data_IF_472688691091
#
_entry.id   IF_472688691091
#
_cell.length_a   1.000
_cell.length_b   1.000
_cell.length_c   1.000
_cell.angle_alpha   90.00
_cell.angle_beta   90.00
_cell.angle_gamma   90.00
#
_symmetry.space_group_name_H-M   'P 1'
#
loop_
_entity.id
_entity.type
_entity.pdbx_description
1 polymer ?
#
# COMPACT_ATOMS: atom_id res chain seq x y z
N UNK A 1 23.33 -16.87 46.51
CA UNK A 1 23.47 -16.97 45.38
C UNK A 1 22.51 -17.79 44.48
N UNK A 2 21.67 -16.68 44.13
CA UNK A 2 20.71 -17.13 43.24
C UNK A 2 20.46 -16.33 42.21
N UNK A 3 21.13 -15.96 41.49
CA UNK A 3 20.64 -14.23 40.44
C UNK A 3 19.25 -14.05 40.06
N UNK A 4 18.31 -13.31 40.68
CA UNK A 4 16.81 -13.45 40.18
C UNK A 4 17.33 -12.68 38.85
N UNK A 5 17.00 -13.35 37.36
CA UNK A 5 16.97 -13.24 36.08
C UNK A 5 16.37 -11.54 35.73
N UNK A 6 16.93 -11.03 35.68
CA UNK A 6 16.40 -9.37 35.13
C UNK A 6 16.03 -9.98 33.46
N UNK A 7 14.87 -10.13 33.31
CA UNK A 7 13.73 -9.97 32.61
C UNK A 7 13.51 -8.48 32.02
N UNK A 8 14.28 -8.15 31.02
CA UNK A 8 14.18 -6.83 30.13
C UNK A 8 12.96 -5.98 30.54
N UNK A 9 13.04 -4.88 30.97
CA UNK A 9 11.99 -4.28 30.58
C UNK A 9 11.50 -4.05 29.16
N UNK A 10 10.25 -4.75 28.48
CA UNK A 10 9.75 -4.32 28.01
C UNK A 10 9.78 -2.74 27.58
N UNK A 11 10.74 -1.92 26.70
CA UNK A 11 10.92 -0.74 26.29
C UNK A 11 9.54 -0.35 25.21
N UNK A 12 8.69 0.49 26.16
CA UNK A 12 7.87 0.98 24.66
C UNK A 12 8.25 1.64 23.67
N UNK A 13 8.00 0.99 22.60
CA UNK A 13 8.33 1.90 21.12
C UNK A 13 8.67 2.95 21.52
N UNK A 14 9.63 4.01 20.93
CA UNK A 14 9.51 5.39 21.15
C UNK A 14 8.89 6.12 19.95
N UNK A 15 8.05 7.12 20.40
CA UNK A 15 7.37 7.69 19.79
C UNK A 15 7.59 9.28 19.43
N UNK A 16 7.32 9.52 18.14
CA UNK A 16 7.95 10.83 17.96
C UNK A 16 6.74 11.74 17.17
N UNK A 17 5.82 12.94 17.90
CA UNK A 17 4.53 13.41 17.39
C UNK A 17 5.15 14.54 16.43
N UNK A 18 6.64 15.32 16.06
CA UNK A 18 7.18 16.02 14.99
C UNK A 18 8.18 15.72 14.42
N UNK A 19 7.89 16.26 13.04
CA UNK A 19 9.09 16.07 11.92
C UNK A 19 10.34 15.97 12.59
N UNK A 20 10.65 17.33 13.53
CA UNK A 20 11.79 17.87 13.83
C UNK A 20 11.95 16.84 14.78
N UNK A 21 11.61 16.02 15.38
CA UNK A 21 11.86 14.72 16.14
C UNK A 21 12.55 13.77 15.61
N UNK A 22 12.01 13.74 14.63
CA UNK A 22 12.35 12.13 13.59
C UNK A 22 13.73 12.52 13.06
N UNK A 23 13.79 13.79 12.47
CA UNK A 23 14.83 14.11 11.65
C UNK A 23 16.25 13.99 13.07
N UNK A 24 15.88 14.58 14.36
CA UNK A 24 16.95 14.31 15.40
C UNK A 24 17.57 12.87 15.23
N UNK A 25 16.77 12.38 15.30
CA UNK A 25 16.40 10.47 15.84
C UNK A 25 17.31 10.16 14.24
N UNK A 26 16.70 10.21 13.72
CA UNK A 26 17.43 9.66 12.11
C UNK A 26 18.86 10.04 11.84
N UNK A 27 18.99 11.60 12.26
CA UNK A 27 20.38 12.20 11.81
C UNK A 27 21.35 11.33 12.59
N UNK A 28 21.00 11.17 14.29
CA UNK A 28 21.62 10.37 15.04
C UNK A 28 22.37 9.25 14.55
N UNK A 29 20.93 8.11 13.59
CA UNK A 29 21.48 6.69 13.03
C UNK A 29 22.45 6.78 12.01
N UNK A 30 22.24 7.93 11.33
CA UNK A 30 22.84 7.84 10.20
C UNK A 30 24.42 8.48 10.86
N UNK A 31 24.64 9.35 11.91
CA UNK A 31 25.87 9.39 12.43
C UNK A 31 26.23 8.11 13.08
N UNK A 32 26.06 7.46 13.28
CA UNK A 32 26.68 5.80 13.47
C UNK A 32 26.77 4.98 12.60
N UNK A 33 26.28 5.74 11.38
CA UNK A 33 26.67 4.64 10.10
C UNK A 33 25.48 3.37 9.90
N UNK A 34 24.48 3.83 10.20
CA UNK A 34 23.36 3.33 9.93
C UNK A 34 22.64 3.73 8.83
N UNK A 35 21.38 2.61 8.10
CA UNK A 35 20.63 2.32 6.88
C UNK A 35 19.64 2.56 7.62
N UNK A 36 18.74 3.56 7.21
CA UNK A 36 17.31 3.67 8.19
C UNK A 36 16.21 3.21 6.64
N UNK A 37 15.21 2.58 7.02
CA UNK A 37 14.06 2.53 6.24
C UNK A 37 12.53 2.97 6.86
N UNK A 38 11.83 3.30 5.62
CA UNK A 38 10.78 3.74 6.34
C UNK A 38 9.08 3.28 5.71
N UNK A 39 8.73 2.98 7.09
CA UNK A 39 7.15 2.31 6.26
C UNK A 39 6.28 3.36 6.77
N UNK A 40 5.70 3.88 5.51
CA UNK A 40 4.21 4.87 5.63
C UNK A 40 3.19 3.96 5.81
N UNK A 41 2.35 4.60 6.87
CA UNK A 41 0.82 3.80 7.24
C UNK A 41 -0.20 4.96 7.34
N UNK A 42 -1.06 4.21 7.77
CA UNK A 42 -2.46 5.29 7.97
C UNK A 42 -2.72 4.37 9.51
N UNK A 43 -2.19 3.46 10.22
CA UNK A 43 -2.55 2.67 11.21
C UNK A 43 -3.40 1.89 11.04
N UNK A 44 -4.01 1.38 12.51
CA UNK A 44 -4.73 0.23 12.18
C UNK A 44 -3.96 -1.16 12.13
N UNK A 45 -2.87 -1.34 12.29
CA UNK A 45 -2.27 -2.53 11.78
C UNK A 45 -2.74 -3.81 11.58
N UNK A 46 -2.34 -4.42 10.74
CA UNK A 46 -2.63 -5.80 10.77
C UNK A 46 -1.24 -6.37 9.90
N UNK A 47 -1.39 -8.00 9.67
CA UNK A 47 0.02 -8.82 9.32
C UNK A 47 0.36 -7.81 8.29
N UNK A 48 -0.67 -7.77 7.05
CA UNK A 48 0.12 -7.04 5.82
C UNK A 48 1.18 -5.80 6.42
N UNK A 49 1.00 -5.02 7.20
CA UNK A 49 1.95 -4.18 7.82
C UNK A 49 2.86 -4.33 8.61
N UNK A 50 3.09 -5.18 9.13
CA UNK A 50 4.08 -5.96 9.84
C UNK A 50 4.89 -6.87 8.95
N UNK A 51 4.67 -7.50 7.85
CA UNK A 51 5.18 -8.18 6.86
C UNK A 51 6.33 -6.54 5.96
N UNK A 52 5.61 -5.83 5.84
CA UNK A 52 6.52 -4.33 5.25
C UNK A 52 7.50 -4.36 6.46
N UNK A 53 7.36 -3.86 7.89
CA UNK A 53 8.35 -3.80 9.03
C UNK A 53 8.93 -4.75 8.31
N UNK A 54 8.80 -6.17 8.49
CA UNK A 54 9.80 -7.33 8.43
C UNK A 54 10.48 -7.48 7.12
N UNK A 55 9.97 -6.53 5.97
CA UNK A 55 10.80 -6.77 4.72
C UNK A 55 12.04 -5.71 4.90
N UNK A 56 11.52 -3.95 5.26
CA UNK A 56 12.46 -3.07 5.96
C UNK A 56 13.36 -3.20 6.82
N UNK A 57 13.35 -4.44 7.97
CA UNK A 57 14.73 -4.81 8.37
C UNK A 57 15.30 -5.88 7.74
N UNK A 58 14.94 -6.40 6.89
CA UNK A 58 16.33 -6.77 6.22
C UNK A 58 16.88 -5.66 4.87
N UNK A 59 16.40 -4.42 4.77
CA UNK A 59 17.02 -3.75 4.14
C UNK A 59 17.71 -2.38 4.55
N UNK A 60 17.48 -2.34 6.05
CA UNK A 60 18.16 -1.57 6.90
C UNK A 60 18.24 -1.79 8.39
N UNK A 61 19.18 -1.05 9.10
CA UNK A 61 19.55 -1.03 10.47
C UNK A 61 18.64 -1.04 11.20
N UNK A 62 17.81 0.30 10.65
CA UNK A 62 16.97 1.03 11.16
C UNK A 62 15.16 1.17 10.86
N UNK A 63 14.27 1.27 11.21
CA UNK A 63 12.75 1.13 11.02
C UNK A 63 12.29 2.46 11.47
N UNK A 64 11.72 3.46 11.06
CA UNK A 64 10.72 4.19 11.11
C UNK A 64 9.38 3.45 10.89
N UNK A 65 8.71 3.60 11.12
CA UNK A 65 7.28 3.33 10.99
C UNK A 65 5.91 5.10 11.18
N UNK A 66 5.68 5.18 10.30
CA UNK A 66 4.55 6.09 10.33
C UNK A 66 3.14 5.97 10.14
N UNK A 67 2.41 6.41 11.21
CA UNK A 67 1.56 6.12 11.82
C UNK A 67 -0.03 7.57 11.32
N UNK A 68 -0.27 7.62 10.58
CA UNK A 68 -0.96 9.19 10.07
C UNK A 68 -2.15 8.84 8.48
N UNK A 69 -3.62 8.99 9.43
CA UNK A 69 -4.14 9.15 8.40
C UNK A 69 -4.37 10.37 7.49
N UNK A 70 -4.33 10.22 6.75
CA UNK A 70 -3.71 11.46 6.38
C UNK A 70 -5.16 11.95 5.41
N UNK A 71 -5.82 13.42 5.69
CA UNK A 71 -7.14 13.88 5.51
C UNK A 71 -7.19 14.25 3.71
N UNK A 72 -6.31 14.24 3.26
CA UNK A 72 -5.84 15.21 2.14
C UNK A 72 -5.90 14.08 0.90
N UNK A 73 -5.86 12.71 1.39
CA UNK A 73 -6.18 11.53 0.47
C UNK A 73 -7.85 10.78 0.67
N UNK A 74 -8.71 11.68 1.57
CA UNK A 74 -9.91 11.35 1.44
C UNK A 74 -10.59 11.92 0.32
N UNK A 75 -11.89 11.55 -0.31
CA UNK A 75 -12.71 11.90 -0.84
C UNK A 75 -13.89 12.74 0.36
N UNK A 76 -14.89 13.70 -0.27
CA UNK A 76 -15.96 14.45 0.96
C UNK A 76 -16.76 13.23 1.31
N UNK A 77 -16.93 12.12 0.62
CA UNK A 77 -18.31 11.15 0.64
C UNK A 77 -17.21 9.77 1.03
N UNK A 78 -15.85 10.02 1.42
CA UNK A 78 -15.01 8.40 1.71
C UNK A 78 -14.98 8.64 3.32
N UNK A 79 -13.99 7.58 3.53
CA UNK A 79 -14.04 7.01 5.05
C UNK A 79 -13.58 7.52 6.01
N UNK A 80 -13.37 8.73 6.02
CA UNK A 80 -12.73 9.00 7.01
C UNK A 80 -12.39 9.65 8.07
N UNK A 81 -14.04 10.01 8.83
CA UNK A 81 -14.65 9.99 10.23
C UNK A 81 -14.31 8.56 10.34
N UNK A 82 -14.85 7.37 9.12
CA UNK A 82 -15.31 6.17 9.83
C UNK A 82 -13.82 5.78 10.07
N UNK A 83 -12.70 5.98 9.70
CA UNK A 83 -11.61 5.16 9.41
C UNK A 83 -11.02 4.71 11.01
N UNK A 84 -10.44 3.30 11.26
CA UNK A 84 -10.44 3.17 12.51
C UNK A 84 -8.89 3.74 12.79
N UNK A 85 -8.56 4.17 14.04
CA UNK A 85 -7.67 4.76 14.86
C UNK A 85 -7.18 4.14 16.36
N UNK A 86 -6.38 3.23 16.33
CA UNK A 86 -5.87 2.40 17.23
C UNK A 86 -4.01 2.40 17.89
N UNK A 87 -3.83 3.13 17.71
CA UNK A 87 -2.74 3.93 18.29
C UNK A 87 -1.78 3.22 19.54
N UNK A 88 -2.19 2.75 20.50
CA UNK A 88 -1.63 1.92 21.13
C UNK A 88 -1.35 0.91 21.12
N UNK A 89 -2.32 0.21 20.18
CA UNK A 89 -2.27 -1.21 19.42
C UNK A 89 -1.39 -1.22 18.24
N UNK A 90 -1.33 -0.39 17.61
CA UNK A 90 -0.30 -0.34 16.64
C UNK A 90 0.82 0.30 17.08
N UNK A 91 1.10 0.70 18.34
CA UNK A 91 2.63 0.99 18.94
C UNK A 91 3.00 -0.25 19.65
N UNK A 92 2.40 -1.57 20.13
CA UNK A 92 2.78 -2.56 20.53
C UNK A 92 2.98 -3.22 19.66
N UNK A 93 2.08 -3.47 18.15
CA UNK A 93 2.42 -4.60 17.35
C UNK A 93 3.87 -4.09 16.42
N UNK A 94 4.27 -2.97 16.28
CA UNK A 94 5.15 -2.34 15.44
C UNK A 94 6.38 -2.68 16.82
N UNK A 95 6.26 -2.60 18.15
CA UNK A 95 7.44 -3.09 18.78
C UNK A 95 7.66 -4.62 18.53
N UNK A 96 6.85 -5.32 19.10
CA UNK A 96 6.57 -7.09 18.48
C UNK A 96 6.91 -7.17 17.12
N UNK A 97 6.88 -6.06 15.88
CA UNK A 97 7.38 -6.67 14.76
C UNK A 97 8.66 -6.21 14.43
N UNK A 98 9.58 -5.35 15.16
CA UNK A 98 10.81 -5.01 15.61
C UNK A 98 11.23 -3.45 15.24
N UNK A 99 10.25 -2.70 15.21
CA UNK A 99 10.06 -1.34 14.81
C UNK A 99 11.09 -0.54 15.90
N UNK A 100 12.10 0.81 14.95
CA UNK A 100 12.77 1.58 16.06
C UNK A 100 12.35 2.86 16.31
N UNK A 101 11.31 3.38 15.78
CA UNK A 101 10.47 4.67 15.72
C UNK A 101 9.32 4.58 15.07
N UNK A 102 8.23 4.80 16.14
CA UNK A 102 7.33 5.25 15.68
C UNK A 102 6.69 6.64 15.55
N UNK A 103 6.41 6.93 14.20
CA UNK A 103 6.41 8.41 13.76
C UNK A 103 4.59 8.80 13.54
N UNK A 104 4.23 9.55 14.48
CA UNK A 104 2.69 10.14 15.11
C UNK A 104 2.59 10.93 14.88
N UNK A 105 2.35 11.54 14.07
CA UNK A 105 1.91 13.24 13.69
C UNK A 105 0.66 13.46 13.61
N UNK A 106 0.39 14.87 14.43
CA UNK A 106 -0.91 15.22 14.65
C UNK A 106 -1.26 15.78 12.73
N UNK A 107 -2.47 16.32 12.75
CA UNK A 107 -2.97 16.88 11.41
C UNK A 107 -2.25 18.13 11.37
N UNK A 108 -2.04 18.86 12.21
CA UNK A 108 -1.47 20.61 12.69
C UNK A 108 -0.18 20.29 12.10
N UNK A 109 0.88 19.12 12.74
CA UNK A 109 1.72 19.27 12.17
C UNK A 109 2.59 18.93 10.68
N UNK A 110 1.19 18.15 10.35
CA UNK A 110 1.63 18.01 8.77
C UNK A 110 1.04 19.20 7.87
N UNK A 111 -0.13 19.71 8.29
CA UNK A 111 -0.51 20.32 7.67
C UNK A 111 -1.13 21.90 8.43
N UNK A 112 0.71 22.92 8.53
CA UNK A 112 -0.14 23.85 9.56
C UNK A 112 -0.85 24.77 9.26
N UNK A 113 -1.80 25.80 9.40
CA UNK A 113 -2.34 27.04 8.90
C UNK A 113 -1.91 27.65 8.20
N UNK A 114 -2.24 27.51 6.41
CA UNK A 114 -1.94 28.49 5.60
C UNK A 114 -1.55 27.27 4.95
N UNK A 115 -1.39 25.80 4.82
CA UNK A 115 -0.90 24.90 3.84
C UNK A 115 -1.01 25.31 2.76
N UNK A 116 -0.49 25.27 1.64
CA UNK A 116 -0.78 25.72 0.23
C UNK A 116 0.10 25.21 -0.86
N UNK A 117 1.37 24.14 -0.33
CA UNK A 117 1.67 23.30 -1.37
C UNK A 117 0.98 21.79 -1.59
N UNK A 118 0.97 21.28 -3.01
CA UNK A 118 0.58 20.28 -3.77
C UNK A 118 1.22 19.44 -4.24
N UNK A 119 1.27 18.60 -4.31
CA UNK A 119 2.21 17.71 -5.50
C UNK A 119 1.54 16.67 -6.04
N UNK A 120 1.48 16.84 -7.65
CA UNK A 120 0.86 16.05 -8.70
C UNK A 120 1.67 15.26 -9.26
N UNK A 121 1.29 14.08 -9.49
CA UNK A 121 2.06 13.53 -10.76
C UNK A 121 1.09 12.72 -12.01
N UNK A 122 1.68 13.00 -13.18
CA UNK A 122 0.86 12.96 -14.39
C UNK A 122 1.20 11.85 -14.47
N UNK A 123 0.40 11.13 -15.52
CA UNK A 123 0.56 9.76 -16.30
C UNK A 123 -0.26 8.17 -15.28
N UNK A 124 0.91 8.04 -14.63
CA UNK A 124 0.12 6.67 -13.31
C UNK A 124 -0.63 6.88 -12.73
N UNK A 125 -0.79 8.38 -12.64
CA UNK A 125 -2.38 8.29 -11.46
C UNK A 125 -3.43 8.53 -12.31
N UNK A 126 -3.55 8.66 -13.49
CA UNK A 126 -4.96 8.25 -14.33
C UNK A 126 -5.54 7.01 -14.69
N UNK A 127 -6.80 7.35 -14.83
CA UNK A 127 -7.15 5.83 -14.84
C UNK A 127 -7.61 5.04 -13.87
N UNK A 128 -7.90 3.67 -13.47
CA UNK A 128 -8.14 2.96 -12.49
C UNK A 128 -8.49 3.59 -11.06
N UNK A 129 -8.06 3.56 -9.98
CA UNK A 129 -8.32 4.88 -8.74
C UNK A 129 -8.14 5.80 -8.97
N UNK A 130 -7.90 6.49 -9.57
CA UNK A 130 -7.10 7.73 -9.92
C UNK A 130 -8.80 8.11 -10.70
N UNK A 131 -9.29 8.13 -11.34
CA UNK A 131 -10.33 8.66 -11.89
C UNK A 131 -11.73 8.33 -11.09
N UNK A 132 -11.68 7.15 -10.24
CA UNK A 132 -13.05 7.00 -9.25
C UNK A 132 -12.58 7.83 -7.97
N UNK A 133 -11.25 8.20 -7.40
CA UNK A 133 -11.13 9.14 -6.58
C UNK A 133 -10.57 10.20 -6.82
N UNK A 134 -11.02 11.20 -7.05
CA UNK A 134 -10.42 12.56 -7.79
C UNK A 134 -9.38 13.42 -6.63
N UNK A 135 -8.45 13.55 -6.64
CA UNK A 135 -7.36 14.46 -5.54
C UNK A 135 -6.64 13.79 -5.11
N UNK A 136 -7.02 11.87 -4.95
CA UNK A 136 -6.53 10.76 -3.82
C UNK A 136 -4.97 11.01 -4.24
N UNK A 137 -4.43 10.72 -5.41
CA UNK A 137 -2.93 10.60 -5.57
C UNK A 137 -2.19 11.74 -5.49
N UNK A 138 -2.98 13.20 -5.45
CA UNK A 138 -2.50 14.39 -5.42
C UNK A 138 -2.23 14.38 -3.72
N UNK A 139 -2.92 13.97 -2.98
CA UNK A 139 -2.86 14.19 -1.24
C UNK A 139 -1.78 12.98 -1.19
N UNK A 140 -1.86 11.55 -1.54
CA UNK A 140 -1.04 10.58 -1.20
C UNK A 140 0.43 10.87 -1.93
N UNK A 141 0.90 11.62 -2.88
CA UNK A 141 2.33 12.27 -2.92
C UNK A 141 2.92 13.72 -2.36
N UNK A 142 1.82 14.47 -2.15
CA UNK A 142 1.93 15.62 -0.77
C UNK A 142 2.47 15.03 0.35
N UNK A 143 1.42 13.55 0.48
CA UNK A 143 1.76 13.23 2.20
C UNK A 143 3.18 12.12 2.06
N UNK A 144 3.15 11.83 1.08
CA UNK A 144 4.86 11.01 1.13
C UNK A 144 5.87 11.44 0.84
N UNK A 145 6.20 12.80 0.09
CA UNK A 145 6.91 13.58 0.29
C UNK A 145 7.25 13.92 1.22
N UNK A 146 5.99 14.73 1.97
CA UNK A 146 6.35 15.16 3.59
C UNK A 146 7.28 14.42 4.71
N UNK A 147 6.82 12.76 4.40
CA UNK A 147 7.05 11.98 5.43
C UNK A 147 8.61 11.72 4.84
N UNK A 148 8.90 11.50 3.39
CA UNK A 148 10.32 11.20 2.89
C UNK A 148 11.27 12.48 3.29
N UNK A 149 10.85 13.73 3.54
CA UNK A 149 11.14 15.02 3.93
C UNK A 149 11.83 14.99 5.23
N UNK A 150 11.29 14.44 5.88
CA UNK A 150 11.01 14.63 7.37
C UNK A 150 11.50 13.26 7.81
N UNK A 151 11.47 11.64 7.63
CA UNK A 151 12.52 11.00 7.96
C UNK A 151 13.75 10.47 7.11
N UNK A 152 14.34 11.45 5.97
CA UNK A 152 15.04 10.96 5.13
C UNK A 152 15.67 9.69 5.53
N UNK A 153 14.63 8.76 5.26
CA UNK A 153 15.22 7.32 5.14
C UNK A 153 16.37 6.63 3.36
N UNK A 154 17.06 6.11 3.78
CA UNK A 154 17.77 5.03 2.67
C UNK A 154 16.80 4.64 1.68
N UNK A 155 15.90 4.21 2.06
CA UNK A 155 14.54 2.85 1.79
C UNK A 155 13.40 3.31 2.06
N UNK A 156 12.06 2.85 1.27
CA UNK A 156 10.83 2.96 1.79
C UNK A 156 10.43 2.00 1.04
N UNK A 157 9.60 1.14 2.30
CA UNK A 157 9.10 -0.32 1.83
C UNK A 157 7.19 0.51 1.90
N UNK A 158 6.63 0.06 0.33
CA UNK A 158 5.24 -0.09 0.38
C UNK A 158 4.53 -1.27 -0.10
N UNK A 159 3.59 -1.42 0.19
CA UNK A 159 2.55 -2.82 -0.20
C UNK A 159 2.19 -2.69 -1.59
N UNK A 160 2.28 -3.82 -2.59
CA UNK A 160 1.73 -4.14 -3.77
C UNK A 160 0.32 -3.95 -3.95
N UNK A 161 -0.34 -4.26 -2.89
CA UNK A 161 -1.86 -4.38 -2.62
C UNK A 161 -2.26 -3.20 -2.99
N UNK A 162 -1.80 -2.07 -2.92
CA UNK A 162 -2.33 -0.54 -3.87
C UNK A 162 -1.00 0.01 -4.92
N UNK A 163 -1.16 -1.14 -5.92
CA UNK A 163 -0.47 -0.65 -6.91
C UNK A 163 0.21 0.38 -7.68
N UNK A 164 -0.59 1.02 -8.04
CA UNK A 164 -1.12 2.19 -8.52
C UNK A 164 -0.37 3.42 -7.27
N UNK A 165 -0.80 2.97 -6.48
CA UNK A 165 0.03 4.38 -5.29
C UNK A 165 1.78 3.52 -5.12
N UNK A 166 2.29 2.79 -5.29
CA UNK A 166 3.48 2.06 -5.41
C UNK A 166 3.88 2.71 -6.83
N UNK A 167 3.24 2.85 -8.17
CA UNK A 167 4.08 3.48 -9.60
C UNK A 167 3.93 4.99 -9.16
N UNK A 168 2.66 5.38 -8.32
CA UNK A 168 2.78 6.88 -8.33
C UNK A 168 4.03 7.70 -7.50
N UNK A 169 4.22 6.87 -6.70
CA UNK A 169 5.58 7.01 -5.66
C UNK A 169 6.70 6.68 -5.98
N UNK A 170 6.90 5.93 -6.89
CA UNK A 170 8.31 5.22 -7.75
C UNK A 170 8.79 6.70 -8.81
N UNK A 171 7.24 6.79 -9.44
CA UNK A 171 7.49 7.85 -9.98
C UNK A 171 7.29 9.65 -9.78
N UNK A 172 7.75 9.68 -8.41
CA UNK A 172 7.69 10.91 -7.81
C UNK A 172 9.23 11.06 -7.31
N UNK A 173 9.42 10.07 -6.86
CA UNK A 173 10.95 9.67 -6.27
C UNK A 173 12.14 10.29 -7.57
N UNK A 174 11.91 9.00 -8.73
CA UNK A 174 12.30 9.73 -9.64
C UNK A 174 12.62 10.76 -10.23
N UNK A 175 11.11 11.26 -10.46
CA UNK A 175 11.06 13.06 -10.87
C UNK A 175 11.51 14.28 -10.27
N UNK A 176 11.71 13.72 -8.47
CA UNK A 176 12.49 14.45 -7.64
C UNK A 176 13.45 14.02 -7.30
N UNK A 177 14.51 13.93 -7.84
CA UNK A 177 15.60 12.99 -7.65
C UNK A 177 15.77 12.54 -6.18
N UNK A 178 14.57 12.05 -5.42
CA UNK A 178 14.67 11.89 -4.08
C UNK A 178 16.02 10.62 -3.38
N UNK A 179 16.49 10.88 -2.61
CA UNK A 179 17.68 10.18 -2.74
C UNK A 179 17.17 8.91 -1.26
N UNK A 180 16.24 7.77 -2.11
CA UNK A 180 15.26 6.78 -1.64
C UNK A 180 15.07 5.82 -2.29
N UNK A 181 15.21 4.65 -2.21
CA UNK A 181 15.19 3.54 -2.49
C UNK A 181 13.62 3.27 -2.65
N UNK A 182 12.87 2.97 -3.57
CA UNK A 182 11.48 2.50 -3.03
C UNK A 182 11.12 0.80 -3.66
N UNK A 183 10.35 -0.14 -2.17
CA UNK A 183 10.55 -1.21 -2.43
C UNK A 183 8.92 -1.71 -2.36
N UNK A 184 8.76 -2.32 -3.24
CA UNK A 184 7.52 -3.30 -3.44
C UNK A 184 7.10 -4.71 -2.31
N UNK A 185 6.50 -4.28 -1.54
CA UNK A 185 6.71 -5.71 -0.72
C UNK A 185 4.90 -6.32 -1.34
N UNK A 186 5.41 -7.73 -1.64
CA UNK A 186 3.98 -8.79 -2.13
C UNK A 186 3.20 -8.80 -0.82
N UNK A 187 1.73 -8.36 -2.21
CA UNK A 187 0.60 -8.26 -0.89
C UNK A 187 0.30 -9.66 -0.02
N UNK A 188 0.25 -8.87 1.18
CA UNK A 188 -0.05 -10.48 2.00
C UNK A 188 -1.94 -11.00 1.72
N UNK A 189 -2.11 -12.32 2.49
CA UNK A 189 -3.28 -13.03 2.01
C UNK A 189 -3.66 -13.48 3.16
N UNK A 190 -5.03 -13.46 3.88
CA UNK A 190 -5.15 -14.37 4.75
C UNK A 190 -5.47 -15.63 3.62
N UNK A 191 -5.80 -17.01 4.70
CA UNK A 191 -5.83 -18.30 4.48
C UNK A 191 -6.53 -18.36 3.10
N UNK A 192 -7.85 -18.02 2.78
CA UNK A 192 -8.71 -18.10 1.47
C UNK A 192 -8.28 -17.34 0.50
N UNK A 193 -7.26 -16.97 0.37
CA UNK A 193 -6.55 -15.90 -0.48
C UNK A 193 -7.24 -14.60 -1.04
N UNK A 194 -8.05 -13.85 0.03
CA UNK A 194 -8.34 -12.58 0.22
C UNK A 194 -6.96 -11.06 0.87
N UNK A 195 -6.81 -10.58 0.27
CA UNK A 195 -5.73 -10.02 0.65
C UNK A 195 -5.97 -9.04 1.21
N UNK A 196 -4.83 -9.14 2.56
CA UNK A 196 -5.62 -8.30 3.63
C UNK A 196 -5.55 -6.50 3.41
N UNK A 197 -6.70 -6.57 4.30
CA UNK A 197 -6.97 -4.46 4.39
C UNK A 197 -7.65 -4.69 5.51
N UNK A 198 -7.28 -3.34 6.23
CA UNK A 198 -8.04 -2.58 7.49
C UNK A 198 -9.69 -2.47 6.33
N UNK A 199 -9.86 -2.79 5.80
CA UNK A 199 -11.71 -2.31 5.33
C UNK A 199 -12.17 -3.72 4.62
N UNK A 200 -11.58 -5.05 5.04
CA UNK A 200 -12.10 -6.43 5.51
C UNK A 200 -12.99 -6.27 6.83
N UNK A 201 -12.74 -5.43 7.35
CA UNK A 201 -13.81 -5.16 8.88
C UNK A 201 -14.76 -4.76 8.32
N UNK A 202 -15.32 -4.70 7.25
CA UNK A 202 -16.58 -3.72 6.96
C UNK A 202 -17.27 -4.58 6.33
N UNK A 203 -17.02 -5.75 5.70
CA UNK A 203 -17.31 -7.06 5.08
C UNK A 203 -18.61 -7.60 6.17
N UNK A 204 -19.73 -7.96 5.94
CA UNK A 204 -20.63 -8.67 6.60
C UNK A 204 -20.38 -9.96 6.53
N UNK A 205 -21.02 -11.10 7.41
CA UNK A 205 -20.63 -12.87 6.89
C UNK A 205 -20.91 -13.23 5.42
N UNK A 206 -21.75 -12.87 4.85
CA UNK A 206 -22.00 -12.98 3.72
C UNK A 206 -21.00 -12.26 2.81
N UNK A 207 -20.98 -11.11 2.60
CA UNK A 207 -19.78 -10.43 2.16
C UNK A 207 -18.47 -11.03 2.20
N UNK A 208 -18.49 -11.66 3.55
CA UNK A 208 -16.75 -11.82 3.78
C UNK A 208 -16.34 -13.37 2.92
N UNK A 209 -17.42 -14.51 2.78
CA UNK A 209 -17.75 -15.13 2.03
C UNK A 209 -17.30 -15.44 0.12
N UNK A 210 -17.46 -14.46 -0.12
CA UNK A 210 -17.55 -13.77 -1.31
C UNK A 210 -16.17 -13.20 -1.51
N UNK A 211 -15.91 -11.98 -0.93
CA UNK A 211 -14.37 -11.20 -0.98
C UNK A 211 -13.31 -12.08 -2.14
N UNK A 212 -12.63 -13.49 -0.92
CA UNK A 212 -11.58 -14.22 -2.13
C UNK A 212 -11.87 -14.32 -2.84
N UNK A 213 -12.92 -14.79 -3.63
CA UNK A 213 -13.17 -15.09 -4.83
C UNK A 213 -12.64 -13.85 -5.91
N UNK A 214 -12.48 -12.52 -5.97
CA UNK A 214 -12.11 -11.87 -6.02
C UNK A 214 -9.90 -12.34 -6.81
N UNK A 215 -9.74 -12.79 -5.84
CA UNK A 215 -7.98 -13.26 -6.01
C UNK A 215 -8.42 -14.52 -6.53
N UNK A 216 -8.90 -15.56 -6.81
CA UNK A 216 -9.09 -16.69 -7.03
C UNK A 216 -9.82 -16.51 -9.04
N UNK A 217 -10.70 -15.53 -9.37
CA UNK A 217 -10.18 -15.03 -10.41
C UNK A 217 -9.22 -14.21 -11.14
N UNK A 218 -8.80 -13.51 -10.34
CA UNK A 218 -7.83 -12.68 -11.03
C UNK A 218 -6.30 -14.02 -11.34
N UNK A 219 -6.37 -14.99 -10.55
CA UNK A 219 -5.62 -15.94 -10.73
C UNK A 219 -6.05 -16.87 -11.88
N UNK A 220 -7.16 -17.23 -12.54
CA UNK A 220 -8.12 -17.32 -13.28
C UNK A 220 -7.89 -16.48 -14.89
N UNK A 221 -8.11 -15.53 -14.67
CA UNK A 221 -7.52 -14.42 -15.91
C UNK A 221 -6.06 -14.04 -15.91
N UNK A 222 -5.07 -14.57 -15.23
CA UNK A 222 -4.05 -14.66 -15.48
C UNK A 222 -3.42 -15.46 -16.14
N UNK A 223 -3.40 -17.00 -15.71
CA UNK A 223 -3.87 -18.46 -16.28
C UNK A 223 -3.72 -17.85 -17.44
N UNK A 224 -5.05 -17.35 -18.20
CA UNK A 224 -5.85 -17.28 -19.64
C UNK A 224 -5.17 -16.24 -20.25
N UNK A 225 -4.33 -15.48 -19.66
CA UNK A 225 -3.94 -14.28 -20.36
C UNK A 225 -2.11 -14.78 -20.76
N UNK A 226 -1.47 -15.71 -20.33
CA UNK A 226 -0.41 -16.39 -20.10
C UNK A 226 -0.52 -17.64 -20.91
N UNK A 227 -1.46 -18.18 -20.88
CA UNK A 227 -1.99 -19.99 -21.39
C UNK A 227 -1.15 -19.61 -22.96
N UNK A 228 0.07 -20.64 -23.41
CA UNK A 228 0.12 -21.23 -24.97
C UNK A 228 -0.89 -21.58 -25.85
N UNK A 229 -2.04 -22.08 -24.78
CA UNK A 229 -3.65 -22.56 -25.44
C UNK A 229 -4.72 -21.80 -25.84
N UNK A 230 -4.33 -20.63 -25.37
CA UNK A 230 -4.98 -19.58 -25.51
C UNK A 230 -5.02 -19.25 -26.71
N UNK A 231 -6.17 -19.17 -27.79
CA UNK A 231 -6.51 -19.33 -29.40
C UNK A 231 -5.47 -17.88 -29.59
N UNK A 232 -4.43 -18.40 -30.42
CA UNK A 232 -3.27 -17.22 -30.67
C UNK A 232 -4.00 -15.94 -31.43
N UNK A 233 -3.83 -15.27 -30.96
CA UNK A 233 -4.34 -13.80 -31.33
C UNK A 233 -5.59 -13.09 -30.51
N UNK A 234 -5.87 -13.91 -29.50
CA UNK A 234 -7.26 -13.57 -28.43
C UNK A 234 -6.75 -12.46 -27.92
N UNK A 235 -7.45 -11.31 -28.30
CA UNK A 235 -7.41 -10.13 -27.63
C UNK A 235 -7.92 -10.15 -26.36
N UNK A 236 -6.80 -9.38 -25.18
CA UNK A 236 -6.94 -9.37 -23.53
C UNK A 236 -8.38 -8.58 -23.44
N UNK A 237 -9.36 -8.14 -23.93
CA UNK A 237 -10.40 -7.66 -23.89
C UNK A 237 -11.19 -9.15 -23.90
N UNK A 238 -10.97 -9.83 -24.50
CA UNK A 238 -12.33 -10.87 -24.56
C UNK A 238 -11.69 -11.99 -23.12
N UNK A 239 -10.28 -12.11 -22.85
CA UNK A 239 -10.38 -12.78 -21.26
C UNK A 239 -11.03 -11.90 -20.19
N UNK A 240 -10.69 -10.28 -20.24
CA UNK A 240 -11.30 -9.49 -18.94
C UNK A 240 -12.39 -9.27 -19.15
N UNK A 241 -13.51 -9.48 -20.21
CA UNK A 241 -14.96 -9.38 -20.60
C UNK A 241 -15.37 -11.03 -19.39
N UNK A 242 -14.72 -11.80 -19.82
CA UNK A 242 -15.28 -12.98 -19.21
C UNK A 242 -14.58 -13.05 -17.63
N UNK A 243 -13.43 -12.58 -17.18
CA UNK A 243 -13.31 -12.08 -15.86
C UNK A 243 -14.46 -11.06 -15.07
N UNK A 244 -14.88 -10.25 -15.94
CA UNK A 244 -15.36 -9.83 -15.37
C UNK A 244 -17.56 -10.16 -14.81
N UNK A 245 -17.33 -10.98 -15.97
CA UNK A 245 -18.90 -11.92 -16.00
C UNK A 245 -18.56 -12.74 -14.75
N UNK A 246 -17.24 -12.97 -14.95
CA UNK A 246 -17.40 -14.14 -13.54
C UNK A 246 -17.35 -13.61 -11.99
N UNK A 247 -16.81 -12.24 -11.95
CA UNK A 247 -16.90 -11.07 -10.63
C UNK A 247 -18.33 -11.25 -10.57
N UNK A 248 -19.28 -10.65 -11.20
CA UNK A 248 -20.05 -10.67 -11.20
C UNK A 248 -21.18 -11.61 -10.93
N UNK A 249 -21.25 -12.93 -11.42
CA UNK A 249 -21.28 -14.09 -11.43
C UNK A 249 -20.63 -14.89 -9.65
N UNK A 250 -20.09 -14.24 -9.32
CA UNK A 250 -19.35 -14.68 -7.67
C UNK A 250 -20.09 -13.21 -6.69
N UNK A 251 -21.06 -12.94 -7.54
CA UNK A 251 -21.54 -12.03 -6.24
C UNK A 251 -21.01 -10.47 -5.79
N UNK A 252 -20.19 -9.77 -6.87
CA UNK A 252 -19.55 -8.51 -6.61
C UNK A 252 -20.76 -7.44 -7.46
N UNK A 253 -21.11 -7.08 -6.44
CA UNK A 253 -22.23 -5.73 -6.96
C UNK A 253 -22.15 -4.89 -7.80
N UNK A 254 -20.77 -4.48 -7.93
CA UNK A 254 -19.89 -3.70 -9.18
C UNK A 254 -18.61 -4.00 -9.35
N UNK A 255 -18.22 -4.23 -10.73
CA UNK A 255 -16.80 -4.46 -11.55
C UNK A 255 -16.31 -2.98 -11.66
N UNK A 256 -15.57 -2.03 -10.98
CA UNK A 256 -15.26 -0.89 -11.42
C UNK A 256 -14.46 -0.75 -12.65
N UNK A 257 -13.45 -1.51 -12.27
CA UNK A 257 -12.57 -2.12 -13.08
C UNK A 257 -11.70 -3.78 -13.30
N UNK A 258 -11.63 -4.47 -14.80
CA UNK A 258 -10.90 -5.37 -14.87
C UNK A 258 -9.67 -5.08 -15.75
N UNK A 259 -8.60 -4.80 -15.28
CA UNK A 259 -7.57 -4.33 -16.53
C UNK A 259 -6.05 -4.81 -16.48
N UNK A 260 -5.89 -4.97 -17.71
CA UNK A 260 -4.35 -5.02 -18.07
C UNK A 260 -3.46 -4.04 -18.48
N UNK A 261 -2.58 -3.75 -17.31
CA UNK A 261 -1.78 -2.92 -17.86
C UNK A 261 -0.24 -2.95 -17.51
N UNK A 262 0.71 -2.08 -18.49
CA UNK A 262 2.09 -2.09 -18.18
C UNK A 262 2.16 -1.82 -17.01
N UNK A 263 2.93 -2.67 -16.36
CA UNK A 263 3.74 -2.55 -14.70
C UNK A 263 4.23 -1.38 -14.38
N UNK A 264 4.91 -1.32 -15.18
CA UNK A 264 5.46 0.29 -14.91
C UNK A 264 4.85 1.77 -14.94
N UNK A 265 4.55 1.92 -16.38
CA UNK A 265 3.73 2.85 -16.85
C UNK A 265 2.53 3.34 -16.78
N UNK A 266 1.88 1.57 -16.41
CA UNK A 266 0.51 1.55 -15.82
C UNK A 266 -0.73 1.49 -17.39
N UNK A 267 0.32 1.99 -18.62
CA UNK A 267 -0.66 2.51 -19.97
C UNK A 267 -1.43 1.12 -20.59
N UNK A 268 -2.93 1.04 -20.68
CA UNK A 268 -3.19 -0.01 -21.22
C UNK A 268 -2.58 -0.67 -22.14
N UNK A 269 -2.68 -2.39 -22.14
CA UNK A 269 -2.07 -3.18 -22.84
C UNK A 269 -3.64 -4.19 -23.57
N UNK A 270 -3.22 -3.89 -24.74
CA UNK A 270 -4.09 -4.41 -25.51
C UNK A 270 -4.19 -6.32 -25.35
N UNK A 271 -2.75 -6.82 -25.04
CA UNK A 271 -2.51 -8.11 -25.12
C UNK A 271 -1.52 -8.19 -24.23
N UNK A 272 -1.21 -9.51 -23.61
CA UNK A 272 0.31 -9.93 -22.61
C UNK A 272 1.02 -10.06 -23.67
N UNK A 273 2.38 -9.80 -23.69
CA UNK A 273 3.60 -9.81 -24.62
C UNK A 273 4.40 -10.45 -23.87
N UNK A 274 5.09 -11.58 -23.79
CA UNK A 274 6.24 -12.36 -23.25
C UNK A 274 7.27 -11.38 -23.10
N UNK A 275 7.82 -11.45 -21.73
CA UNK A 275 8.94 -10.38 -21.67
C UNK A 275 8.95 -8.82 -21.42
N UNK A 276 7.38 -8.76 -21.71
CA UNK A 276 6.92 -7.37 -21.08
C UNK A 276 5.99 -7.24 -20.08
N UNK A 277 6.69 -6.81 -18.77
CA UNK A 277 5.96 -7.19 -17.53
C UNK A 277 4.58 -6.34 -17.39
N UNK A 278 3.60 -7.20 -17.03
CA UNK A 278 2.50 -6.78 -17.08
C UNK A 278 1.49 -6.95 -15.51
N UNK A 279 0.74 -5.68 -15.29
CA UNK A 279 -0.60 -5.66 -14.08
C UNK A 279 -1.73 -6.14 -14.32
N UNK A 280 -2.38 -7.10 -13.98
CA UNK A 280 -3.75 -7.37 -13.55
C UNK A 280 -3.90 -6.52 -12.58
N UNK A 281 -4.98 -5.60 -12.70
CA UNK A 281 -5.72 -4.41 -11.59
C UNK A 281 -7.32 -4.83 -11.52
N UNK A 282 -7.66 -5.28 -10.20
CA UNK A 282 -9.16 -5.08 -10.50
C UNK A 282 -9.40 -4.22 -8.93
N UNK A 283 -10.87 -3.69 -9.50
CA UNK A 283 -11.66 -2.75 -8.16
C UNK A 283 -12.91 -3.40 -8.13
N UNK A 284 -13.81 -3.71 -7.10
CA UNK A 284 -15.28 -4.73 -7.09
C UNK A 284 -15.60 -3.84 -5.61
N UNK A 285 -16.91 -3.41 -5.94
CA UNK A 285 -17.82 -3.63 -4.42
C UNK A 285 -18.67 -4.62 -4.10
N UNK A 286 -18.43 -4.70 -3.05
CA UNK A 286 -19.31 -5.93 -1.61
C UNK A 286 -20.20 -4.96 -0.66
N UNK A 287 -21.36 -4.66 -0.99
CA UNK A 287 -22.53 -3.65 -0.69
C UNK A 287 -21.45 -2.35 -0.08
N UNK A 288 -20.92 -1.76 0.98
CA UNK A 288 -20.36 -0.37 1.32
C UNK A 288 -18.91 -0.50 0.91
N UNK A 289 -18.40 -1.76 0.88
CA UNK A 289 -16.86 -2.17 0.90
C UNK A 289 -16.20 -1.94 -0.53
N UNK A 290 -15.84 -1.26 -1.01
CA UNK A 290 -14.78 -1.24 -2.11
C UNK A 290 -13.11 -1.78 -2.13
N UNK A 291 -13.11 -3.28 -2.57
CA UNK A 291 -12.35 -3.79 -2.33
C UNK A 291 -11.15 -3.67 -3.67
N UNK A 292 -10.31 -3.68 -3.58
CA UNK A 292 -8.84 -3.96 -4.69
C UNK A 292 -8.01 -5.24 -4.33
N UNK A 293 -7.68 -5.47 -6.14
CA UNK A 293 -6.73 -6.60 -5.34
C UNK A 293 -5.76 -6.59 -7.01
N UNK A 294 -4.64 -7.28 -7.57
CA UNK A 294 -4.21 -6.79 -8.25
C UNK A 294 -2.87 -8.73 -8.36
N UNK A 295 -2.32 -9.07 -9.84
CA UNK A 295 -1.14 -9.71 -9.78
C UNK A 295 -0.54 -9.26 -11.11
N UNK A 296 0.63 -9.69 -10.87
CA UNK A 296 1.81 -9.67 -11.95
C UNK A 296 1.36 -10.73 -12.86
N UNK A 297 1.66 -10.16 -14.10
CA UNK A 297 1.33 -11.32 -15.21
C UNK A 297 2.54 -11.26 -15.99
N UNK A 298 3.39 -12.28 -16.01
CA UNK A 298 4.94 -12.84 -16.49
C UNK A 298 4.80 -13.74 -16.65
N UNK A 299 5.55 -13.91 -17.85
CA UNK A 299 6.27 -14.98 -18.59
C UNK A 299 7.36 -15.22 -19.31
#
# INVERSE_FOLDING_TARGET
MTAVSELPLSLALPVAREGAAVRRTVAQWRAEGLRVALVPTMGALHDGHVSLVRLALTQADRVVVSVFVNPTQFGPSEDFAAYPRTEAADAVRLSEAGAHLMYAPTVEDMYPPGFATTITVEGVSRGLCGDRRPGHFQGVATVVSKLLMRAQPDVAVFGEKDYQQLQVIRRLVADLDLPVEVIGAPVVREDDGLALSSRNAYLSPGERAIAPHLHRILVEVTRALTSPETEAGTPAAVILARGEVALRAAGFDDVEYLELRDASTLAPQAAFVRGRPARLLAAVRLGRTRLIDNMAVEA
#
